data_IF_533037852255
#
_entry.id   IF_533037852255
#
_cell.length_a   1.000
_cell.length_b   1.000
_cell.length_c   1.000
_cell.angle_alpha   90.00
_cell.angle_beta   90.00
_cell.angle_gamma   90.00
#
_symmetry.space_group_name_H-M   'P 1'
#
loop_
_entity.id
_entity.type
_entity.pdbx_description
1 polymer ?
#
# COMPACT_ATOMS: atom_id res chain seq x y z
N UNK A 1 -43.45 22.64 -31.96
CA UNK A 1 -41.47 22.87 -32.62
C UNK A 1 -41.23 22.71 -31.39
N UNK A 2 -41.22 23.21 -29.98
CA UNK A 2 -40.30 23.52 -28.51
C UNK A 2 -40.06 21.42 -28.69
N UNK A 3 -41.02 21.01 -28.93
CA UNK A 3 -40.75 19.36 -28.53
C UNK A 3 -39.26 18.42 -29.19
N UNK A 4 -39.45 18.90 -30.18
CA UNK A 4 -38.47 18.53 -31.54
C UNK A 4 -37.40 18.54 -31.11
N UNK A 5 -36.68 20.07 -31.00
CA UNK A 5 -35.55 20.44 -30.22
C UNK A 5 -35.44 19.87 -29.01
N UNK A 6 -36.22 19.71 -28.20
CA UNK A 6 -35.91 19.32 -26.68
C UNK A 6 -35.14 17.50 -27.13
N UNK A 7 -36.29 16.77 -27.75
CA UNK A 7 -36.27 15.28 -28.15
C UNK A 7 -34.48 15.46 -29.11
N UNK A 8 -33.92 16.60 -29.35
CA UNK A 8 -32.51 16.12 -30.20
C UNK A 8 -31.68 16.80 -29.47
N UNK A 9 -32.19 17.71 -28.63
CA UNK A 9 -30.52 18.04 -27.34
C UNK A 9 -30.44 16.43 -26.47
N UNK A 10 -31.85 15.82 -25.98
CA UNK A 10 -31.71 14.99 -24.98
C UNK A 10 -30.78 13.41 -25.78
N UNK A 11 -31.35 13.48 -26.93
CA UNK A 11 -30.65 12.34 -28.19
C UNK A 11 -29.11 12.65 -27.66
N UNK A 12 -28.72 13.64 -28.50
CA UNK A 12 -27.40 14.15 -28.92
C UNK A 12 -26.77 13.77 -26.85
N UNK A 13 -27.06 14.28 -26.24
CA UNK A 13 -26.01 14.04 -24.75
C UNK A 13 -26.63 12.18 -24.58
N UNK A 14 -27.37 12.01 -24.50
CA UNK A 14 -27.53 10.76 -24.34
C UNK A 14 -26.34 9.85 -25.03
N UNK A 15 -26.02 10.02 -26.58
CA UNK A 15 -25.35 9.74 -27.45
C UNK A 15 -23.91 10.41 -27.02
N UNK A 16 -23.88 11.86 -26.37
CA UNK A 16 -22.74 11.78 -26.12
C UNK A 16 -21.97 11.30 -24.90
N UNK A 17 -23.30 11.18 -23.71
CA UNK A 17 -22.60 9.83 -22.68
C UNK A 17 -22.56 8.62 -22.89
N UNK A 18 -23.08 7.95 -24.18
CA UNK A 18 -22.63 7.01 -24.40
C UNK A 18 -20.94 6.65 -24.84
N UNK A 19 -21.17 7.69 -26.00
CA UNK A 19 -20.26 7.37 -26.59
C UNK A 19 -18.84 7.83 -25.43
N UNK A 20 -18.73 8.87 -25.00
CA UNK A 20 -17.65 9.11 -24.24
C UNK A 20 -18.17 9.39 -22.98
N UNK A 21 -18.82 9.83 -22.41
CA UNK A 21 -18.55 9.86 -20.57
C UNK A 21 -19.03 8.98 -20.13
N UNK A 22 -19.34 7.43 -20.73
CA UNK A 22 -19.65 5.81 -19.79
C UNK A 22 -18.10 5.73 -20.08
N UNK A 23 -17.02 5.47 -21.51
CA UNK A 23 -15.89 4.59 -21.50
C UNK A 23 -15.15 5.53 -20.84
N UNK A 24 -14.97 7.05 -20.91
CA UNK A 24 -14.12 7.64 -20.11
C UNK A 24 -14.40 7.53 -18.44
N UNK A 25 -15.51 7.30 -17.75
CA UNK A 25 -15.57 7.14 -16.66
C UNK A 25 -15.45 5.67 -16.31
N UNK A 26 -15.65 4.80 -17.02
CA UNK A 26 -15.09 3.27 -16.51
C UNK A 26 -13.59 3.24 -16.74
N UNK A 27 -12.88 4.34 -17.81
CA UNK A 27 -11.43 4.55 -17.52
C UNK A 27 -11.06 5.23 -16.73
N UNK A 28 -11.55 6.00 -15.97
CA UNK A 28 -10.81 6.82 -14.63
C UNK A 28 -11.29 5.98 -13.68
N UNK A 29 -11.86 5.85 -13.49
CA UNK A 29 -13.09 5.35 -11.89
C UNK A 29 -13.07 3.63 -11.61
N UNK A 30 -12.76 2.88 -12.59
CA UNK A 30 -13.00 1.20 -12.77
C UNK A 30 -11.34 1.07 -13.30
N UNK A 31 -11.04 -0.27 -12.60
CA UNK A 31 -10.03 -0.99 -12.21
C UNK A 31 -10.50 -2.18 -13.71
N UNK A 32 -10.87 -1.81 -14.45
CA UNK A 32 -11.41 -3.14 -15.46
C UNK A 32 -10.28 -3.71 -16.12
N UNK A 33 -9.18 -3.29 -16.59
CA UNK A 33 -7.84 -4.53 -16.95
C UNK A 33 -7.74 -5.22 -15.74
N UNK A 34 -7.40 -4.47 -14.61
CA UNK A 34 -6.54 -5.04 -13.51
C UNK A 34 -7.70 -6.59 -13.36
N UNK A 35 -9.05 -5.95 -13.28
CA UNK A 35 -9.79 -6.91 -12.78
C UNK A 35 -9.36 -8.48 -14.02
N UNK A 36 -10.18 -7.65 -15.11
CA UNK A 36 -9.74 -9.06 -16.16
C UNK A 36 -8.54 -9.74 -16.29
N UNK A 37 -7.27 -8.91 -15.89
CA UNK A 37 -6.11 -10.07 -15.78
C UNK A 37 -6.51 -11.22 -14.77
N UNK A 38 -7.04 -10.49 -13.43
CA UNK A 38 -7.00 -11.25 -12.30
C UNK A 38 -7.94 -12.80 -12.37
N UNK A 39 -8.52 -12.24 -13.17
CA UNK A 39 -9.35 -13.37 -13.84
C UNK A 39 -9.21 -14.23 -14.70
N UNK A 40 -8.39 -13.75 -15.60
CA UNK A 40 -7.62 -14.37 -16.64
C UNK A 40 -6.22 -14.54 -17.19
N UNK A 41 -5.68 -13.57 -16.27
CA UNK A 41 -4.11 -13.88 -15.74
C UNK A 41 -3.42 -14.92 -15.88
N UNK A 42 -2.37 -15.88 -16.22
CA UNK A 42 -1.23 -16.77 -15.20
C UNK A 42 -0.23 -15.92 -14.19
N UNK A 43 -0.53 -16.39 -13.11
CA UNK A 43 0.66 -15.06 -12.03
C UNK A 43 1.95 -16.14 -12.51
N UNK A 44 3.23 -15.12 -12.56
CA UNK A 44 4.29 -15.49 -12.60
C UNK A 44 4.84 -15.21 -11.17
N UNK A 45 5.09 -16.45 -10.11
CA UNK A 45 5.35 -16.70 -8.83
C UNK A 45 7.07 -16.50 -9.21
N UNK A 46 7.36 -15.31 -8.34
CA UNK A 46 8.94 -15.31 -8.08
C UNK A 46 9.73 -16.31 -7.51
N UNK A 47 10.53 -16.92 -7.87
CA UNK A 47 11.39 -18.35 -7.30
C UNK A 47 12.67 -17.74 -6.74
N UNK A 48 12.55 -16.20 -6.56
CA UNK A 48 13.53 -16.05 -5.32
C UNK A 48 14.31 -16.79 -4.32
N UNK A 49 15.01 -16.83 -3.93
CA UNK A 49 15.66 -17.09 -2.45
C UNK A 49 16.39 -15.97 -1.72
N UNK A 50 15.41 -16.16 -0.79
CA UNK A 50 16.05 -15.08 0.36
C UNK A 50 16.86 -15.50 1.90
N UNK A 51 17.60 -15.88 1.29
CA UNK A 51 18.83 -16.27 2.42
C UNK A 51 19.71 -15.39 2.98
N UNK A 52 20.34 -14.93 3.67
CA UNK A 52 21.20 -14.61 4.19
C UNK A 52 20.16 -13.24 4.29
N UNK A 53 18.81 -12.89 4.28
CA UNK A 53 18.27 -11.77 4.44
C UNK A 53 17.25 -11.82 5.10
N UNK A 54 17.04 -10.45 6.19
CA UNK A 54 15.82 -10.31 7.03
C UNK A 54 14.78 -9.73 6.43
N UNK A 55 13.52 -9.83 6.84
CA UNK A 55 12.45 -9.75 5.70
C UNK A 55 11.66 -9.10 6.97
N UNK A 56 11.06 -8.06 6.88
CA UNK A 56 9.59 -7.18 7.95
C UNK A 56 8.62 -7.38 7.67
N UNK A 57 7.39 -7.96 7.79
CA UNK A 57 6.05 -7.73 7.63
C UNK A 57 5.19 -7.22 8.55
N UNK A 58 4.49 -6.34 8.16
CA UNK A 58 3.04 -5.47 8.98
C UNK A 58 2.07 -6.12 8.81
N UNK A 59 1.17 -5.78 9.90
CA UNK A 59 0.21 -7.15 9.74
C UNK A 59 0.14 -8.51 9.18
N UNK A 60 0.80 -9.06 10.17
CA UNK A 60 1.59 -10.48 9.33
C UNK A 60 0.55 -11.78 9.89
N UNK A 61 -0.60 -11.45 10.71
CA UNK A 61 -1.56 -12.10 10.63
C UNK A 61 -2.83 -11.95 10.01
N UNK A 62 -2.91 -11.00 8.90
CA UNK A 62 -3.88 -10.97 8.02
C UNK A 62 -3.74 -12.17 7.29
N UNK A 63 -4.60 -11.91 6.26
CA UNK A 63 -4.80 -13.03 5.43
C UNK A 63 -3.64 -12.78 4.01
N UNK A 64 -3.28 -12.22 3.56
CA UNK A 64 -2.07 -11.72 2.79
C UNK A 64 -0.44 -12.26 3.34
N UNK A 65 -0.55 -11.37 4.28
CA UNK A 65 0.56 -11.23 5.62
C UNK A 65 1.18 -12.85 5.90
N UNK A 66 -0.02 -13.57 6.56
CA UNK A 66 0.71 -14.60 7.16
C UNK A 66 0.90 -15.63 5.96
N UNK A 67 0.38 -15.39 4.58
CA UNK A 67 0.94 -16.24 3.52
C UNK A 67 2.18 -15.93 2.38
N UNK A 68 2.54 -14.63 2.96
CA UNK A 68 3.36 -14.01 2.51
C UNK A 68 4.22 -14.57 3.13
N UNK A 69 4.85 -14.54 4.76
CA UNK A 69 5.37 -14.97 5.64
C UNK A 69 5.51 -16.43 5.73
N UNK A 70 4.81 -17.22 5.08
CA UNK A 70 4.98 -18.88 5.28
C UNK A 70 5.96 -18.66 3.37
N UNK A 71 5.55 -18.08 2.29
CA UNK A 71 6.12 -17.60 1.36
C UNK A 71 7.50 -17.16 1.56
N UNK A 72 7.77 -16.62 2.29
CA UNK A 72 9.29 -16.34 2.35
C UNK A 72 10.19 -17.07 3.16
N UNK A 73 9.40 -17.74 4.30
CA UNK A 73 10.09 -19.15 5.11
C UNK A 73 10.32 -20.08 4.49
N UNK A 74 9.24 -20.85 3.56
CA UNK A 74 9.83 -21.84 2.42
C UNK A 74 10.81 -21.02 1.13
N UNK A 75 11.07 -19.95 1.26
CA UNK A 75 11.94 -19.36 0.29
C UNK A 75 13.45 -19.36 0.96
N UNK A 76 13.61 -19.51 2.31
CA UNK A 76 15.01 -19.60 3.01
C UNK A 76 15.68 -18.45 3.52
N UNK A 77 14.37 -17.73 4.26
CA UNK A 77 14.75 -16.15 4.58
C UNK A 77 15.46 -16.60 5.88
N UNK A 78 16.52 -15.85 6.04
CA UNK A 78 16.78 -15.74 7.20
C UNK A 78 16.49 -15.68 8.52
N UNK A 79 15.97 -14.30 8.32
CA UNK A 79 15.37 -13.73 9.73
C UNK A 79 14.17 -13.07 9.31
N UNK A 80 13.22 -13.54 9.98
CA UNK A 80 11.63 -12.88 9.78
C UNK A 80 10.92 -12.52 10.34
N UNK A 81 10.73 -11.08 10.94
CA UNK A 81 10.31 -10.34 11.90
C UNK A 81 8.50 -10.02 11.56
N UNK A 82 7.31 -10.76 12.03
CA UNK A 82 6.18 -10.76 12.00
C UNK A 82 5.89 -9.55 12.75
N UNK A 83 5.05 -8.54 12.40
CA UNK A 83 4.28 -7.44 13.00
C UNK A 83 3.14 -7.66 13.57
N UNK A 84 1.83 -7.75 14.13
CA UNK A 84 1.08 -7.41 14.03
C UNK A 84 0.76 -6.88 15.68
N UNK A 85 -1.26 -6.44 15.88
CA UNK A 85 -1.73 -6.22 16.80
C UNK A 85 -1.62 -7.36 18.16
N UNK A 86 -2.45 -8.50 17.10
CA UNK A 86 -1.97 -9.58 17.77
C UNK A 86 -0.53 -9.95 17.93
N UNK A 87 -0.76 -11.06 18.80
CA UNK A 87 0.22 -12.08 19.19
C UNK A 87 0.50 -13.12 17.95
N UNK A 88 1.37 -12.96 17.13
CA UNK A 88 2.15 -14.16 16.28
C UNK A 88 2.78 -15.11 16.61
N UNK A 89 2.75 -16.02 17.73
CA UNK A 89 3.03 -16.67 17.87
C UNK A 89 2.50 -18.14 17.43
N UNK A 90 1.12 -18.16 17.21
CA UNK A 90 0.70 -19.46 16.55
C UNK A 90 1.12 -19.60 15.07
N UNK A 91 0.89 -18.61 14.59
CA UNK A 91 1.72 -17.96 12.93
C UNK A 91 3.27 -18.54 12.82
N UNK A 92 3.97 -18.64 13.91
CA UNK A 92 5.38 -18.69 13.83
C UNK A 92 5.43 -20.35 14.26
N UNK A 93 4.70 -21.27 15.08
CA UNK A 93 4.39 -22.91 15.11
C UNK A 93 4.11 -23.30 13.88
N UNK A 94 2.92 -22.71 13.62
CA UNK A 94 2.59 -23.31 11.80
C UNK A 94 3.63 -23.00 11.15
N UNK A 95 4.76 -21.88 10.99
CA UNK A 95 5.35 -21.88 9.84
C UNK A 95 6.77 -22.43 10.27
N UNK A 96 7.08 -23.03 11.33
CA UNK A 96 8.21 -23.95 11.93
C UNK A 96 7.76 -25.08 11.37
N UNK A 97 6.40 -25.89 11.89
CA UNK A 97 5.73 -27.24 11.63
C UNK A 97 6.07 -27.52 10.11
N UNK A 98 5.28 -26.56 9.29
CA UNK A 98 5.30 -26.53 7.94
C UNK A 98 6.60 -27.19 7.00
N UNK A 99 8.16 -26.26 7.49
CA UNK A 99 9.47 -26.29 7.61
C UNK A 99 10.00 -27.44 7.97
N UNK A 100 9.57 -28.18 8.93
CA UNK A 100 10.01 -29.48 9.34
C UNK A 100 9.30 -30.54 8.88
N UNK A 101 8.38 -30.68 8.55
CA UNK A 101 7.73 -31.84 7.39
C UNK A 101 8.21 -31.66 6.43
N UNK A 102 8.27 -30.46 5.80
CA UNK A 102 9.19 -30.54 4.39
C UNK A 102 10.91 -30.67 4.45
N UNK A 103 11.14 -30.95 5.73
CA UNK A 103 13.12 -30.83 5.49
C UNK A 103 13.16 -29.95 5.58
N UNK A 104 12.81 -29.09 5.76
CA UNK A 104 13.68 -27.49 5.39
C UNK A 104 14.51 -26.72 6.62
N UNK A 105 15.06 -25.95 6.67
CA UNK A 105 15.85 -25.07 7.77
C UNK A 105 15.04 -24.22 8.66
N UNK A 106 14.75 -23.91 9.49
CA UNK A 106 13.63 -22.78 10.14
C UNK A 106 14.62 -21.65 10.56
N UNK A 107 14.20 -20.37 9.35
CA UNK A 107 14.62 -19.09 9.67
C UNK A 107 14.43 -18.57 11.62
N UNK A 108 15.49 -17.56 11.60
CA UNK A 108 15.24 -16.99 12.70
C UNK A 108 13.82 -16.27 12.84
N UNK A 109 12.54 -16.17 13.69
CA UNK A 109 11.15 -16.32 13.50
C UNK A 109 11.21 -14.71 15.33
N UNK A 110 11.27 -13.72 14.60
CA UNK A 110 10.81 -12.53 15.81
C UNK A 110 9.73 -12.49 15.20
N UNK A 111 8.82 -12.21 16.59
CA UNK A 111 7.47 -11.47 17.06
C UNK A 111 7.38 -10.76 17.83
N UNK A 112 6.41 -9.43 16.90
CA UNK A 112 6.71 -8.35 17.60
C UNK A 112 5.18 -7.81 17.60
N UNK A 113 4.56 -8.00 18.83
CA UNK A 113 3.25 -7.46 18.38
C UNK A 113 3.12 -6.05 19.24
N UNK A 114 2.62 -5.03 18.48
CA UNK A 114 2.63 -3.27 18.33
C UNK A 114 1.38 -2.80 17.74
N UNK A 115 0.42 -2.24 18.47
CA UNK A 115 -0.47 -1.18 17.65
C UNK A 115 -0.22 -0.21 16.96
N UNK A 116 -0.27 -0.23 15.66
CA UNK A 116 0.11 0.76 14.56
C UNK A 116 -0.98 1.55 14.39
N UNK A 117 -2.12 0.93 15.13
CA UNK A 117 -3.17 2.52 14.87
C UNK A 117 -3.22 3.86 15.89
N UNK A 118 -1.84 3.38 16.29
CA UNK A 118 -1.10 5.19 16.75
C UNK A 118 0.50 5.17 16.47
N UNK A 119 0.89 5.90 17.04
CA UNK A 119 2.30 6.66 16.31
C UNK A 119 3.31 6.10 17.14
N UNK A 120 3.30 6.13 18.61
CA UNK A 120 4.25 5.52 19.13
C UNK A 120 4.23 3.70 18.91
N UNK A 121 3.26 3.18 18.83
CA UNK A 121 3.69 1.75 18.21
C UNK A 121 4.58 1.36 17.05
N UNK A 122 4.57 2.38 16.02
CA UNK A 122 5.40 2.99 14.90
C UNK A 122 7.08 2.96 15.65
N UNK A 123 6.95 3.67 16.27
CA UNK A 123 8.21 3.88 16.78
C UNK A 123 8.86 3.10 17.89
N UNK A 124 7.70 2.56 18.05
CA UNK A 124 8.39 1.03 19.18
C UNK A 124 9.16 -0.06 18.35
N UNK A 125 8.37 -0.23 16.77
CA UNK A 125 8.24 -1.34 15.67
C UNK A 125 9.93 -0.88 15.26
N UNK A 126 10.05 0.55 15.09
CA UNK A 126 11.12 1.24 14.34
C UNK A 126 12.69 0.97 15.60
N UNK A 127 12.34 0.81 16.57
CA UNK A 127 13.21 1.45 17.65
C UNK A 127 13.62 -0.36 17.56
N UNK A 128 12.49 -1.04 18.08
CA UNK A 128 13.07 -2.71 17.66
C UNK A 128 13.57 -3.34 16.73
N UNK A 129 14.13 -2.31 15.28
CA UNK A 129 14.49 -2.75 13.96
C UNK A 129 15.70 -2.26 14.36
N UNK A 130 15.98 -1.24 14.77
CA UNK A 130 17.65 -0.88 15.49
C UNK A 130 18.38 -2.02 15.91
N UNK A 131 17.79 -2.78 16.88
CA UNK A 131 19.00 -4.20 17.35
C UNK A 131 19.19 -5.47 16.08
N UNK A 132 18.46 -5.09 15.07
CA UNK A 132 19.04 -6.27 13.74
C UNK A 132 19.80 -5.80 13.29
N UNK A 133 20.84 -6.92 13.18
CA UNK A 133 21.76 -6.99 11.97
C UNK A 133 21.69 -6.58 10.92
N UNK A 134 20.57 -6.92 9.99
CA UNK A 134 20.14 -5.97 8.73
C UNK A 134 18.71 -6.30 8.74
N UNK A 135 18.35 -5.14 7.75
CA UNK A 135 16.58 -5.14 7.42
C UNK A 135 17.02 -5.61 5.66
N UNK A 136 16.23 -5.97 4.87
CA UNK A 136 16.44 -6.08 3.65
C UNK A 136 15.53 -5.63 3.06
N UNK A 137 14.33 -6.12 3.41
CA UNK A 137 12.76 -6.03 3.31
C UNK A 137 12.09 -5.82 3.96
N UNK A 138 11.23 -5.08 3.75
CA UNK A 138 9.71 -4.61 3.92
C UNK A 138 8.37 -4.37 3.70
N UNK A 139 8.01 -5.40 3.68
CA UNK A 139 5.92 -5.81 3.13
C UNK A 139 5.40 -5.21 4.13
N UNK A 140 4.89 -4.13 3.71
CA UNK A 140 3.59 -3.31 4.40
C UNK A 140 2.04 -3.75 4.22
N UNK A 141 1.88 -4.80 4.82
CA UNK A 141 0.60 -5.14 4.52
C UNK A 141 -0.78 -4.90 5.56
N UNK A 142 -0.57 -4.01 6.98
CA UNK A 142 -1.33 -3.71 7.51
C UNK A 142 -2.28 -2.49 6.64
N UNK A 143 -3.98 -2.62 7.41
CA UNK A 143 -4.40 -2.48 6.47
C UNK A 143 -6.46 -2.76 7.12
N UNK A 144 -6.87 -1.98 7.28
CA UNK A 144 -8.15 -2.10 7.67
C UNK A 144 -9.14 -1.60 6.63
N UNK A 145 -11.12 -2.33 6.45
CA UNK A 145 -11.91 -1.26 5.76
C UNK A 145 -12.65 -1.36 6.98
N UNK A 146 -13.28 -0.47 6.53
CA UNK A 146 -14.32 0.62 7.58
C UNK A 146 -15.26 0.98 6.51
N UNK A 147 -16.82 0.93 6.98
CA UNK A 147 -18.02 1.80 6.88
C UNK A 147 -18.36 2.24 7.76
N UNK A 148 -17.87 2.19 9.15
CA UNK A 148 -18.39 3.28 10.15
C UNK A 148 -16.95 3.83 10.59
N UNK A 149 -17.45 5.39 10.33
CA UNK A 149 -16.89 6.22 10.71
C UNK A 149 -16.10 6.28 12.48
N UNK A 150 -14.69 5.59 12.65
CA UNK A 150 -13.84 5.90 13.53
C UNK A 150 -12.60 6.90 13.89
N UNK A 151 -12.65 7.23 15.28
CA UNK A 151 -11.25 8.17 15.04
C UNK A 151 -10.22 7.28 16.18
N UNK A 152 -9.33 7.90 15.37
CA UNK A 152 -7.80 7.49 16.18
C UNK A 152 -7.26 7.65 17.29
N UNK A 153 -6.25 7.80 18.17
CA UNK A 153 -6.61 8.26 19.03
C UNK A 153 -5.25 9.28 18.89
N UNK A 154 -4.70 9.59 17.46
CA UNK A 154 -3.91 10.52 16.83
C UNK A 154 -5.01 11.40 16.35
N UNK A 155 -6.49 11.27 16.66
CA UNK A 155 -7.74 11.97 15.33
C UNK A 155 -7.71 11.89 14.58
N UNK A 156 -7.34 11.11 13.59
CA UNK A 156 -7.09 10.67 12.62
C UNK A 156 -8.51 9.58 12.41
N UNK A 157 -9.65 9.83 10.87
CA UNK A 157 -9.88 8.63 10.64
C UNK A 157 -8.94 7.66 10.48
N UNK A 158 -9.59 6.20 11.21
CA UNK A 158 -9.39 5.18 11.26
C UNK A 158 -8.34 4.73 10.21
N UNK A 159 -9.15 4.76 9.02
CA UNK A 159 -8.81 3.84 7.25
C UNK A 159 -7.90 4.96 7.06
N UNK A 160 -7.71 6.07 7.33
CA UNK A 160 -6.52 7.34 7.06
C UNK A 160 -5.22 6.95 7.57
N UNK A 161 -5.56 6.91 9.31
CA UNK A 161 -4.45 6.46 10.44
C UNK A 161 -3.81 5.08 9.62
N UNK A 162 -4.53 3.90 10.16
CA UNK A 162 -4.02 2.57 9.57
C UNK A 162 -3.12 2.16 8.14
N UNK A 163 -4.17 2.78 6.79
CA UNK A 163 -3.77 2.44 5.84
C UNK A 163 -2.52 3.24 5.20
N UNK A 164 -2.62 4.80 5.45
CA UNK A 164 -2.04 5.54 5.08
C UNK A 164 -1.05 6.59 6.27
N UNK A 165 -1.53 6.79 7.23
CA UNK A 165 -0.34 7.86 7.95
C UNK A 165 0.59 6.79 9.22
N UNK A 166 0.12 5.70 9.32
CA UNK A 166 1.53 4.59 10.51
C UNK A 166 2.37 3.71 9.32
N UNK A 167 1.52 3.50 8.20
CA UNK A 167 2.57 3.05 6.93
C UNK A 167 3.76 4.15 6.31
N UNK A 168 3.22 5.11 6.03
CA UNK A 168 4.20 6.46 5.94
C UNK A 168 4.92 6.47 7.17
N UNK A 169 4.53 6.48 8.10
CA UNK A 169 5.89 6.89 9.13
C UNK A 169 6.70 5.77 9.61
N UNK A 170 5.85 4.47 10.13
CA UNK A 170 6.66 3.43 9.64
C UNK A 170 7.99 3.28 8.87
N UNK A 171 7.41 4.05 7.48
CA UNK A 171 8.29 3.84 6.36
C UNK A 171 9.41 4.96 6.46
N UNK A 172 9.18 5.49 6.71
CA UNK A 172 10.35 7.17 7.25
C UNK A 172 11.19 6.53 7.64
N UNK A 173 10.51 5.85 9.10
CA UNK A 173 11.77 5.08 10.85
C UNK A 173 12.05 4.20 10.19
N UNK A 174 12.10 3.52 9.10
CA UNK A 174 12.90 2.21 8.64
C UNK A 174 13.53 2.58 7.64
N UNK A 175 13.46 3.54 6.88
CA UNK A 175 14.46 4.28 5.93
C UNK A 175 16.23 4.60 6.01
N UNK A 176 16.59 5.10 7.19
CA UNK A 176 17.72 5.22 7.63
C UNK A 176 18.24 4.06 7.44
N UNK A 177 17.45 2.78 8.88
CA UNK A 177 18.66 1.55 8.46
C UNK A 177 18.55 0.47 7.01
N UNK A 178 16.97 0.77 6.45
CA UNK A 178 17.32 0.38 5.23
C UNK A 178 18.57 0.61 3.85
N UNK A 179 18.59 1.92 4.30
CA UNK A 179 20.01 2.52 3.42
C UNK A 179 21.28 1.95 3.92
N UNK A 180 21.36 2.16 5.09
CA UNK A 180 22.44 1.51 5.69
C UNK A 180 23.23 -0.01 5.33
N UNK A 181 22.01 -1.11 4.86
CA UNK A 181 22.11 -2.21 4.59
C UNK A 181 22.19 -2.08 2.66
N UNK A 182 22.70 -1.39 2.22
CA UNK A 182 22.61 -1.09 1.03
C UNK A 182 23.57 -1.22 0.12
N UNK A 183 24.87 -1.42 0.50
CA UNK A 183 25.93 -2.17 0.51
C UNK A 183 25.75 -3.77 -0.58
N UNK A 184 24.86 -4.24 -0.24
CA UNK A 184 24.69 -5.26 -0.65
C UNK A 184 24.24 -5.34 -2.50
N UNK A 185 24.89 -6.32 -3.02
CA UNK A 185 24.32 -6.40 -4.78
C UNK A 185 23.30 -6.36 -5.16
N UNK A 186 22.34 -6.83 -3.98
CA UNK A 186 20.42 -6.87 -4.12
C UNK A 186 20.33 -5.16 -3.41
N UNK A 187 19.83 -4.56 -4.09
CA UNK A 187 19.32 -3.27 -2.88
C UNK A 187 17.92 -4.18 -2.07
N UNK A 188 17.97 -3.42 -0.73
CA UNK A 188 17.21 -3.12 0.15
C UNK A 188 15.56 -2.79 -0.78
N UNK A 189 14.14 -3.41 -0.62
CA UNK A 189 13.04 -3.67 -0.92
C UNK A 189 12.13 -3.14 0.16
N UNK A 190 11.31 -1.49 0.32
CA UNK A 190 9.99 -1.81 1.24
C UNK A 190 9.03 -1.08 0.27
N UNK A 191 8.40 -2.05 0.16
CA UNK A 191 6.89 -2.44 -0.74
C UNK A 191 5.15 -2.20 0.29
N UNK A 192 4.69 -0.94 -0.49
CA UNK A 192 3.36 -0.25 0.63
C UNK A 192 2.40 -1.18 -0.34
N UNK A 193 1.78 -1.96 1.12
CA UNK A 193 0.47 -2.40 -0.12
C UNK A 193 -0.69 -2.01 -0.07
N UNK A 194 -0.87 -1.29 -1.70
CA UNK A 194 -2.19 -0.36 -2.49
C UNK A 194 -3.29 -1.29 -2.64
N UNK A 195 -4.24 -0.85 -3.38
CA UNK A 195 -5.34 -1.47 -3.75
C UNK A 195 -5.89 -1.23 -5.35
N UNK A 196 -6.30 -2.01 -6.13
CA UNK A 196 -7.13 -1.44 -7.31
C UNK A 196 -8.52 -0.63 -6.73
N UNK A 197 -8.93 -0.92 -5.45
CA UNK A 197 -9.78 0.50 -4.80
C UNK A 197 -9.97 1.73 -4.80
N UNK A 198 -8.74 2.57 -4.97
CA UNK A 198 -8.24 3.19 -5.11
C UNK A 198 -9.19 4.14 -6.69
N UNK A 199 -9.39 3.10 -7.31
CA UNK A 199 -9.80 4.08 -8.76
C UNK A 199 -11.01 4.83 -8.72
N UNK A 200 -12.41 4.19 -7.92
CA UNK A 200 -13.62 4.97 -7.85
C UNK A 200 -13.23 6.13 -6.40
N UNK A 201 -12.12 6.33 -5.79
CA UNK A 201 -11.63 7.44 -4.93
C UNK A 201 -11.61 8.97 -5.77
N UNK A 202 -11.41 8.68 -7.03
CA UNK A 202 -10.81 9.74 -8.22
C UNK A 202 -11.79 10.67 -7.65
N UNK A 203 -13.14 10.13 -7.29
CA UNK A 203 -14.30 10.85 -7.29
C UNK A 203 -14.47 12.24 -6.36
N UNK A 204 -14.00 11.92 -5.19
CA UNK A 204 -14.08 12.10 -4.38
C UNK A 204 -12.75 12.64 -3.17
N UNK A 205 -11.65 12.89 -3.99
CA UNK A 205 -10.59 13.44 -3.78
C UNK A 205 -10.41 14.49 -4.15
N UNK A 206 -11.30 15.59 -4.57
CA UNK A 206 -10.69 16.65 -4.56
C UNK A 206 -10.33 17.89 -3.98
N UNK A 207 -9.35 17.99 -4.61
CA UNK A 207 -8.47 18.88 -3.40
C UNK A 207 -9.22 20.82 -3.33
N UNK A 208 -9.46 20.71 -1.75
CA UNK A 208 -9.68 22.08 -1.24
C UNK A 208 -8.98 23.24 -1.55
N UNK A 209 -9.46 24.16 -1.91
CA UNK A 209 -9.27 25.73 -2.41
C UNK A 209 -8.41 26.62 -0.96
N UNK A 210 -9.17 26.00 0.56
CA UNK A 210 -7.97 26.36 1.71
C UNK A 210 -8.55 25.11 2.51
N UNK A 211 -7.61 25.40 3.33
CA UNK A 211 -7.26 24.39 4.76
C UNK A 211 -6.86 23.06 4.48
N UNK A 212 -6.69 22.24 5.21
CA UNK A 212 -5.50 20.96 4.96
C UNK A 212 -6.61 20.18 4.44
N UNK A 213 -6.26 19.33 3.30
CA UNK A 213 -6.50 18.57 2.30
C UNK A 213 -6.81 17.11 3.03
N UNK A 214 -5.52 16.07 3.94
CA UNK A 214 -5.96 15.48 4.92
C UNK A 214 -6.90 15.17 6.13
N UNK A 215 -6.95 16.56 6.52
CA UNK A 215 -8.25 16.87 7.76
C UNK A 215 -9.38 17.10 6.80
N UNK A 216 -9.27 17.13 5.65
CA UNK A 216 -11.01 17.36 4.57
C UNK A 216 -11.18 15.98 4.72
N UNK A 217 -9.99 14.94 4.43
CA UNK A 217 -10.82 13.68 3.32
C UNK A 217 -10.65 12.73 4.95
N UNK A 218 -10.11 13.62 6.12
CA UNK A 218 -9.99 12.81 7.33
C UNK A 218 -11.91 13.18 8.13
N UNK A 219 -12.25 14.62 8.12
CA UNK A 219 -13.13 14.77 8.76
C UNK A 219 -14.73 14.51 8.30
N UNK A 220 -14.93 13.79 7.14
CA UNK A 220 -15.86 13.97 6.73
C UNK A 220 -16.73 12.72 6.88
N UNK A 221 -17.70 13.30 7.19
CA UNK A 221 -19.13 12.39 7.74
C UNK A 221 -20.12 11.50 7.33
N UNK A 222 -20.29 12.57 5.82
CA UNK A 222 -21.40 11.73 4.79
C UNK A 222 -20.46 10.27 4.55
N UNK A 223 -21.80 9.25 5.00
CA UNK A 223 -22.05 7.69 4.66
C UNK A 223 -21.41 7.35 3.46
N UNK A 224 -21.60 8.31 1.95
CA UNK A 224 -21.18 7.63 0.86
C UNK A 224 -19.86 7.90 1.04
N UNK A 225 -19.52 9.02 1.45
CA UNK A 225 -17.61 9.46 1.25
C UNK A 225 -17.21 8.34 2.52
N UNK A 226 -17.80 7.87 3.52
CA UNK A 226 -17.08 6.57 4.18
C UNK A 226 -16.99 5.37 3.32
N UNK A 227 -18.05 5.16 2.76
CA UNK A 227 -17.61 4.07 1.83
C UNK A 227 -16.46 4.13 0.75
N UNK A 228 -15.69 5.30 0.37
CA UNK A 228 -15.21 5.94 -0.48
C UNK A 228 -13.35 6.04 0.81
N UNK A 229 -13.52 6.05 2.02
CA UNK A 229 -12.66 5.88 2.79
C UNK A 229 -11.21 5.06 2.68
N UNK A 230 -11.51 3.93 2.86
CA UNK A 230 -10.88 2.64 2.01
C UNK A 230 -9.78 3.13 1.01
N UNK A 231 -10.26 3.27 -0.39
CA UNK A 231 -9.75 3.73 -1.22
C UNK A 231 -9.33 5.24 -1.73
N UNK A 232 -9.61 6.27 -0.69
CA UNK A 232 -8.74 7.49 -0.60
C UNK A 232 -7.36 7.42 0.62
N UNK A 233 -7.56 6.43 1.63
CA UNK A 233 -6.63 6.04 2.49
C UNK A 233 -5.50 5.55 1.74
N UNK A 234 -5.60 4.42 0.63
CA UNK A 234 -4.92 3.87 -0.36
C UNK A 234 -4.35 4.54 -1.44
N UNK A 235 -5.31 5.49 -1.92
CA UNK A 235 -4.65 6.48 -2.98
C UNK A 235 -3.66 7.55 -2.35
N UNK A 236 -3.80 7.90 -0.89
CA UNK A 236 -3.05 8.47 -0.05
C UNK A 236 -1.35 7.97 0.11
N UNK A 237 -1.40 6.61 0.42
CA UNK A 237 -0.46 5.87 0.67
C UNK A 237 0.51 6.15 -0.60
N UNK A 238 -0.32 5.81 -1.94
CA UNK A 238 0.25 5.73 -2.95
C UNK A 238 0.75 6.78 -4.11
N UNK A 239 0.29 8.36 -3.33
CA UNK A 239 0.95 9.44 -3.51
C UNK A 239 2.31 9.42 -2.65
N UNK A 240 2.00 9.42 -1.63
CA UNK A 240 3.44 9.03 -0.15
C UNK A 240 4.37 8.56 -0.99
N UNK A 241 3.77 6.83 -1.44
CA UNK A 241 4.97 6.28 -1.81
C UNK A 241 5.72 7.07 -3.07
N UNK A 242 4.78 7.58 -3.94
CA UNK A 242 5.79 8.17 -5.26
C UNK A 242 6.73 8.94 -4.68
N UNK A 243 5.89 9.53 -3.75
CA UNK A 243 7.06 11.19 -3.79
C UNK A 243 7.73 10.92 -2.89
N UNK A 244 7.87 9.86 -1.61
CA UNK A 244 8.66 8.90 -1.40
C UNK A 244 9.74 8.62 -1.99
N UNK A 245 9.77 7.48 -2.90
CA UNK A 245 10.76 7.10 -3.96
C UNK A 245 11.38 8.01 -4.85
N UNK A 246 10.44 9.55 -5.65
CA UNK A 246 11.37 10.83 -6.39
C UNK A 246 12.09 10.79 -5.36
N UNK A 247 12.18 11.50 -4.05
CA UNK A 247 13.02 12.08 -3.16
C UNK A 247 14.06 10.92 -2.96
N UNK A 248 14.00 9.54 -2.88
CA UNK A 248 15.10 8.89 -2.12
C UNK A 248 15.86 8.96 -3.73
N UNK A 249 15.44 8.41 -4.70
CA UNK A 249 16.28 8.89 -5.79
C UNK A 249 17.25 10.41 -6.07
N UNK A 250 16.51 11.60 -6.01
CA UNK A 250 17.09 12.78 -5.82
C UNK A 250 18.71 12.42 -5.10
N UNK A 251 18.14 11.94 -3.85
CA UNK A 251 19.49 11.84 -2.64
C UNK A 251 20.71 11.03 -3.07
N UNK A 252 20.19 9.78 -3.60
CA UNK A 252 20.97 9.08 -4.29
C UNK A 252 22.17 9.34 -5.37
N UNK A 253 21.29 10.25 -6.41
CA UNK A 253 21.88 11.01 -7.35
C UNK A 253 23.05 11.66 -6.77
N UNK A 254 22.73 12.37 -6.04
CA UNK A 254 23.15 13.84 -5.47
C UNK A 254 24.56 12.88 -4.29
N UNK A 255 24.28 11.88 -3.40
CA UNK A 255 24.61 11.12 -2.46
C UNK A 255 26.59 10.41 -3.26
N UNK A 256 26.45 9.78 -4.78
CA UNK A 256 26.70 9.54 -4.96
C UNK A 256 26.98 7.66 -4.78
N UNK A 257 26.01 7.22 -3.64
CA UNK A 257 26.05 6.04 -3.32
C UNK A 257 25.44 5.04 -4.29
N UNK A 258 26.08 4.03 -3.97
CA UNK A 258 26.19 2.75 -5.19
C UNK A 258 25.14 1.94 -5.12
N UNK A 259 24.25 2.12 -4.55
CA UNK A 259 22.62 1.72 -4.18
C UNK A 259 21.66 2.26 -3.59
N UNK A 260 20.48 2.59 -4.47
CA UNK A 260 19.43 2.91 -3.28
C UNK A 260 18.41 2.13 -3.03
N UNK A 261 17.77 2.07 -2.00
CA UNK A 261 16.82 1.53 -1.67
C UNK A 261 15.66 1.64 -2.54
N UNK A 262 14.92 0.39 -3.20
CA UNK A 262 13.90 0.30 -4.27
C UNK A 262 12.37 0.60 -3.05
N UNK A 263 11.65 1.57 -3.38
CA UNK A 263 10.34 1.84 -2.58
C UNK A 263 9.23 2.00 -3.99
N UNK A 264 8.44 0.73 -3.81
CA UNK A 264 7.32 0.47 -4.40
C UNK A 264 6.22 -0.03 -4.08
N UNK A 265 5.12 0.08 -4.77
CA UNK A 265 3.57 -0.31 -4.09
C UNK A 265 3.46 -1.34 -5.01
N UNK A 266 3.00 -2.73 -3.86
CA UNK A 266 1.72 -3.38 -4.48
C UNK A 266 0.74 -4.02 -4.50
N UNK A 267 0.19 -4.37 -5.29
CA UNK A 267 -1.51 -4.52 -5.25
C UNK A 267 -1.94 -5.78 -5.70
N UNK A 268 -2.39 -6.41 -4.28
CA UNK A 268 -2.55 -7.87 -4.42
C UNK A 268 -3.64 -8.01 -5.17
N UNK A 269 -4.38 -7.72 -5.66
CA UNK A 269 -5.68 -7.95 -6.64
C UNK A 269 -6.73 -8.13 -5.22
N UNK A 270 -7.44 -8.84 -5.52
CA UNK A 270 -9.18 -9.26 -5.19
C UNK A 270 -9.05 -10.64 -4.44
N UNK A 271 -9.69 -10.41 -3.22
CA UNK A 271 -9.61 -11.93 -2.29
C UNK A 271 -10.82 -12.04 -1.72
N UNK A 272 -11.63 -13.03 -1.66
CA UNK A 272 -12.66 -12.92 -0.25
C UNK A 272 -11.76 -13.51 1.40
N UNK A 273 -11.64 -12.59 2.04
CA UNK A 273 -10.87 -12.61 3.51
C UNK A 273 -11.53 -11.51 4.41
N UNK A 274 -11.22 -12.11 5.56
CA UNK A 274 -11.94 -11.08 6.57
C UNK A 274 -11.83 -9.98 6.55
N UNK A 275 -10.81 -9.18 5.89
CA UNK A 275 -10.90 -7.75 5.57
C UNK A 275 -12.41 -7.44 4.41
N UNK A 276 -12.77 -8.20 3.84
CA UNK A 276 -13.67 -7.85 2.55
C UNK A 276 -14.86 -8.64 2.83
N UNK A 277 -14.76 -9.08 4.08
CA UNK A 277 -16.50 -9.25 4.48
C UNK A 277 -17.76 -8.34 4.70
N UNK A 278 -17.16 -7.11 4.83
CA UNK A 278 -18.33 -6.33 5.09
C UNK A 278 -18.94 -5.97 3.37
N UNK A 279 -18.32 -6.85 2.63
CA UNK A 279 -18.64 -5.79 0.57
C UNK A 279 -19.73 -7.62 0.82
N UNK A 280 -19.79 -8.19 2.01
CA UNK A 280 -20.78 -9.37 1.53
C UNK A 280 -22.33 -8.57 1.54
N UNK A 281 -22.95 -8.01 2.53
CA UNK A 281 -23.72 -7.18 2.38
C UNK A 281 -24.01 -6.07 1.32
N UNK A 282 -23.06 -6.12 0.60
CA UNK A 282 -23.34 -4.73 -0.44
C UNK A 282 -23.29 -5.16 -1.85
N UNK A 283 -24.02 -5.56 -2.96
CA UNK A 283 -24.38 -5.70 -3.64
C UNK A 283 -23.40 -5.86 -4.53
N UNK A 284 -23.25 -4.21 -4.86
CA UNK A 284 -22.05 -3.69 -6.07
C UNK A 284 -20.55 -4.29 -5.40
N UNK A 285 -19.99 -3.91 -4.28
CA UNK A 285 -18.53 -4.07 -3.64
C UNK A 285 -18.89 -6.04 -4.10
N UNK A 286 -19.86 -7.09 -3.81
CA UNK A 286 -20.06 -8.00 -3.58
C UNK A 286 -19.77 -8.61 -5.34
N UNK A 287 -20.45 -8.60 -6.37
CA UNK A 287 -20.21 -8.16 -7.53
C UNK A 287 -19.12 -7.78 -8.21
N UNK A 288 -18.40 -6.98 -7.90
CA UNK A 288 -16.93 -6.86 -8.30
C UNK A 288 -16.19 -7.82 -7.55
N UNK A 289 -15.82 -8.05 -6.32
CA UNK A 289 -15.39 -8.72 -5.50
C UNK A 289 -15.75 -10.41 -6.57
N UNK A 290 -17.06 -10.68 -6.53
CA UNK A 290 -17.00 -12.08 -7.02
C UNK A 290 -16.25 -12.49 -8.32
N UNK A 291 -16.46 -11.28 -9.59
CA UNK A 291 -16.00 -11.12 -10.29
C UNK A 291 -14.35 -11.28 -10.88
N UNK A 292 -13.60 -10.58 -9.51
CA UNK A 292 -12.58 -10.53 -9.66
C UNK A 292 -11.52 -11.23 -8.96
N UNK A 293 -12.13 -11.67 -7.69
CA UNK A 293 -11.54 -12.61 -6.65
C UNK A 293 -10.59 -13.62 -7.42
N UNK A 294 -9.19 -14.19 -6.31
CA UNK A 294 -8.69 -14.94 -6.78
C UNK A 294 -8.02 -15.93 -5.58
N UNK A 295 -7.68 -17.11 -5.56
CA UNK A 295 -7.09 -17.43 -4.08
C UNK A 295 -6.18 -16.30 -3.56
N UNK A 296 -6.01 -16.35 -2.01
CA UNK A 296 -5.79 -15.53 -1.21
C UNK A 296 -4.29 -16.09 -1.59
N UNK A 297 -3.57 -16.74 -1.65
CA UNK A 297 -2.03 -17.58 -1.94
C UNK A 297 -1.48 -16.95 -3.11
N UNK A 298 -2.36 -16.86 -4.21
CA UNK A 298 -2.00 -15.70 -5.42
C UNK A 298 -2.38 -14.48 -4.97
N UNK A 299 -2.49 -13.86 -4.17
CA UNK A 299 -2.76 -12.21 -3.74
C UNK A 299 -1.47 -12.14 -2.82
N UNK A 300 -1.31 -13.26 -1.80
CA UNK A 300 -0.02 -12.70 -1.29
C UNK A 300 1.20 -12.92 -1.84
N UNK A 301 1.27 -13.56 -2.77
CA UNK A 301 2.82 -14.04 -4.07
C UNK A 301 2.91 -12.71 -4.68
N UNK A 302 1.95 -12.10 -5.17
CA UNK A 302 1.52 -10.71 -5.81
C UNK A 302 2.49 -10.11 -4.95
N UNK A 303 2.34 -9.86 -3.61
CA UNK A 303 2.69 -9.32 -2.86
C UNK A 303 4.61 -9.07 -2.33
N UNK A 304 4.81 -11.23 -2.19
CA UNK A 304 6.03 -11.64 -2.19
C UNK A 304 6.75 -10.92 -4.07
N UNK A 305 6.10 -10.62 -5.20
CA UNK A 305 6.91 -10.17 -6.17
C UNK A 305 7.44 -9.03 -5.75
N UNK A 306 6.80 -8.37 -5.41
CA UNK A 306 6.63 -6.95 -4.96
C UNK A 306 7.64 -6.61 -3.77
N UNK A 307 8.29 -7.52 -3.48
CA UNK A 307 9.03 -7.65 -2.08
C UNK A 307 10.56 -8.04 -2.99
N UNK A 308 10.65 -8.79 -4.13
CA UNK A 308 11.09 -9.18 -4.73
C UNK A 308 11.87 -8.84 -6.30
N UNK A 309 10.76 -7.08 -6.71
CA UNK A 309 11.29 -6.89 -7.40
C UNK A 309 12.55 -6.06 -7.88
N UNK A 310 13.42 -6.03 -9.10
CA UNK A 310 14.10 -5.08 -9.37
C UNK A 310 14.40 -3.86 -8.98
N UNK A 311 15.48 -2.85 -9.55
CA UNK A 311 14.95 -1.64 -9.05
C UNK A 311 14.23 -0.52 -10.17
N UNK A 312 13.87 -1.47 -11.36
CA UNK A 312 13.16 -1.24 -12.32
C UNK A 312 11.78 -0.57 -11.90
N UNK A 313 11.33 -1.15 -10.32
CA UNK A 313 9.98 -1.04 -10.12
C UNK A 313 10.34 -0.27 -8.92
N UNK A 314 11.40 0.53 -8.99
CA UNK A 314 11.09 1.93 -8.31
C UNK A 314 10.50 2.98 -8.18
N UNK A 315 9.52 3.71 -7.65
CA UNK A 315 8.62 4.47 -7.84
C UNK A 315 7.51 3.93 -8.99
N UNK A 316 7.19 2.60 -8.91
CA UNK A 316 6.10 1.51 -9.42
C UNK A 316 5.05 1.31 -8.68
N UNK A 317 4.13 0.64 -9.39
CA UNK A 317 2.91 0.02 -8.78
C UNK A 317 3.37 -1.22 -9.34
N UNK A 318 3.59 -2.75 -8.31
CA UNK A 318 3.52 -3.74 -8.84
C UNK A 318 1.94 -4.34 -8.67
N UNK A 319 1.30 -4.59 -10.00
CA UNK A 319 -0.25 -5.25 -10.26
C UNK A 319 0.29 -6.21 -11.10
N UNK A 320 -0.60 -7.13 -10.74
CA UNK A 320 -0.85 -8.66 -11.87
C UNK A 320 0.78 -8.86 -12.17
N UNK A 321 1.41 -9.15 -10.91
CA UNK A 321 3.23 -9.22 -11.08
C UNK A 321 3.83 -9.05 -12.29
N UNK A 322 3.03 -7.71 -12.31
CA UNK A 322 4.26 -6.94 -13.49
C UNK A 322 3.88 -5.30 -12.57
N UNK A 323 4.54 -4.41 -13.68
CA UNK A 323 4.83 -3.01 -13.60
C UNK A 323 3.56 -2.05 -13.97
N UNK A 324 3.01 -1.35 -13.13
CA UNK A 324 1.61 -0.52 -14.26
C UNK A 324 1.88 0.63 -13.81
N UNK A 325 1.38 1.71 -14.99
CA UNK A 325 0.85 3.37 -14.60
C UNK A 325 0.19 3.37 -13.31
N UNK A 326 0.98 4.64 -12.95
CA UNK A 326 -0.42 4.93 -12.03
C UNK A 326 -1.74 5.16 -12.59
N UNK A 327 -2.90 5.43 -11.17
CA UNK A 327 -4.09 5.78 -12.27
C UNK A 327 -4.44 7.26 -12.57
N UNK A 328 -5.10 7.29 -14.04
CA UNK A 328 -4.87 8.59 -14.78
C UNK A 328 -5.57 10.28 -13.93
N UNK A 329 -6.10 9.61 -12.96
CA UNK A 329 -6.45 11.51 -11.82
C UNK A 329 -4.78 11.88 -11.03
N UNK A 330 -4.15 10.73 -10.73
CA UNK A 330 -2.65 11.03 -10.06
C UNK A 330 -1.69 11.42 -11.09
N UNK A 331 -1.88 11.24 -12.58
CA UNK A 331 -1.24 11.47 -13.72
C UNK A 331 -1.09 12.97 -13.94
N UNK A 332 -1.79 13.90 -13.95
CA UNK A 332 -2.86 15.06 -14.32
C UNK A 332 -1.89 15.88 -13.46
N UNK A 333 -2.25 16.90 -14.18
CA UNK A 333 -1.27 18.09 -13.44
C UNK A 333 -1.67 18.71 -11.65
N UNK A 334 -3.09 18.01 -11.81
CA UNK A 334 -3.83 18.12 -10.26
C UNK A 334 -3.17 17.20 -9.46
N UNK A 335 -3.10 16.13 -10.02
CA UNK A 335 -2.51 15.05 -9.15
C UNK A 335 -0.64 14.87 -9.03
N UNK A 336 0.03 15.59 -9.33
CA UNK A 336 1.23 16.22 -9.38
C UNK A 336 1.24 17.39 -7.54
N UNK A 337 0.31 18.10 -8.04
CA UNK A 337 -0.05 19.48 -7.16
C UNK A 337 -0.48 18.77 -5.75
N UNK A 338 -1.34 17.16 -5.95
CA UNK A 338 -1.94 16.75 -4.62
C UNK A 338 -0.86 15.84 -4.20
N UNK A 339 -0.01 14.99 -4.70
CA UNK A 339 0.97 14.87 -4.11
C UNK A 339 2.06 15.82 -3.04
N UNK A 340 2.76 16.80 -3.38
CA UNK A 340 3.56 17.58 -3.17
C UNK A 340 3.06 18.43 -1.53
N UNK A 341 0.86 18.26 -1.73
CA UNK A 341 0.25 18.84 -0.85
C UNK A 341 0.40 17.89 0.65
N UNK A 342 0.01 16.59 -0.06
CA UNK A 342 -0.09 15.39 0.89
C UNK A 342 1.04 15.72 1.57
N UNK A 343 2.45 15.24 0.67
CA UNK A 343 3.63 15.28 1.85
C UNK A 343 4.01 16.50 2.29
N UNK A 344 3.74 17.35 2.24
CA UNK A 344 3.95 18.78 3.11
C UNK A 344 2.95 18.65 4.38
N UNK A 345 1.82 18.28 4.03
CA UNK A 345 0.80 18.24 5.15
C UNK A 345 0.80 16.79 6.50
N UNK A 346 1.88 15.70 5.89
CA UNK A 346 2.06 14.82 6.30
C UNK A 346 3.48 14.64 7.33
N UNK A 347 4.35 15.52 6.31
CA UNK A 347 5.60 15.86 7.13
C UNK A 347 5.53 17.22 8.69
N UNK A 348 4.30 18.10 8.32
CA UNK A 348 3.80 19.12 9.28
C UNK A 348 3.36 18.31 10.18
N UNK A 349 2.23 17.09 10.29
CA UNK A 349 1.49 16.28 10.92
C UNK A 349 2.48 15.42 11.77
N UNK A 350 3.62 14.75 11.33
CA UNK A 350 4.60 14.09 11.83
C UNK A 350 5.89 14.61 12.24
N UNK A 351 6.47 15.84 11.83
CA UNK A 351 7.05 16.37 12.29
C UNK A 351 6.50 17.00 14.10
N UNK A 352 5.44 17.27 14.22
CA UNK A 352 4.61 17.85 15.15
C UNK A 352 4.40 16.89 15.82
N UNK A 353 4.53 15.43 15.96
CA UNK A 353 4.11 14.21 16.98
C UNK A 353 5.39 13.14 17.31
N UNK A 354 6.07 13.24 16.04
CA UNK A 354 7.43 12.52 16.02
C UNK A 354 8.35 13.17 15.84
N UNK A 355 9.62 13.49 16.61
CA UNK A 355 10.49 14.55 16.73
C UNK A 355 11.83 13.60 15.81
N UNK A 356 11.78 12.16 16.25
CA UNK A 356 13.12 11.51 15.42
C UNK A 356 12.67 11.95 13.75
N UNK A 357 11.79 11.87 13.37
CA UNK A 357 11.37 11.78 11.54
C UNK A 357 11.95 13.02 10.98
N UNK A 358 12.29 13.97 12.01
CA UNK A 358 13.49 15.14 11.18
C UNK A 358 13.96 14.70 10.56
N UNK A 359 14.80 14.02 11.30
CA UNK A 359 16.40 13.61 10.96
C UNK A 359 16.24 12.77 9.58
N UNK A 360 15.01 12.50 9.18
CA UNK A 360 14.91 11.54 8.06
C UNK A 360 14.32 12.24 7.25
N UNK A 361 13.86 13.40 7.30
CA UNK A 361 13.05 15.10 6.09
C UNK A 361 14.33 15.57 5.76
N UNK A 362 15.59 16.12 6.76
CA UNK A 362 16.53 16.47 6.27
C UNK A 362 17.18 15.75 5.37
N UNK A 363 17.29 14.66 6.08
CA UNK A 363 18.19 13.29 5.09
C UNK A 363 17.51 13.49 3.59
N UNK A 364 16.46 13.50 3.60
CA UNK A 364 15.65 13.78 2.01
C UNK A 364 15.78 15.29 1.26
N UNK A 365 15.97 15.88 2.26
CA UNK A 365 15.86 16.94 1.49
C UNK A 365 17.31 17.57 0.99
N UNK A 366 18.59 16.47 1.56
CA UNK A 366 20.00 16.95 0.78
C UNK A 366 19.95 16.97 -1.16
N UNK A 367 19.02 17.56 -1.71
CA UNK A 367 19.20 17.56 -3.04
C UNK A 367 19.50 18.40 -3.40
#
# INVERSE_FOLDING_TARGET
MASLGVYAAVTTLVALLLTYGIPLFLRECFPWQSLYKQRHGKPTVTTKSYEGRTVLITGANGAFGSRAAKLFAHRNVDTLVLVDVRDCGELKQEIEKELSDAGKAKPNILVWQADLMNFSGCQEVARKAQDLKTLDHVLMTMGILSFNRRVSPEGWETSIQINYLSGALLGLLLLPLLKSCSTNPNPPVMTFVTSFGIYPSSLTMGMPKNGSYLKMLSNNKDGMQQAHQYGRSKALLLYFTRELAERVSAVTVTSKLPHKVTINSADPGSAWTPLTAPNQDQLIPRLIQNFGSRAPEICAAALVNGVSASEDAHGKIMQDFDTTSYPPFMERKSGHVAQKRIWEETREEFEAKVPEVKAVYEMLDQI
#
